data_IF_857635575274
#
_entry.id   IF_857635575274
#
_cell.length_a   1.000
_cell.length_b   1.000
_cell.length_c   1.000
_cell.angle_alpha   90.00
_cell.angle_beta   90.00
_cell.angle_gamma   90.00
#
_symmetry.space_group_name_H-M   'P 1'
#
loop_
_entity.id
_entity.type
_entity.pdbx_description
1 polymer ?
#
# COMPACT_ATOMS: atom_id res chain seq x y z
N UNK A 1 13.19 -2.73 1.72
CA UNK A 1 12.15 -1.22 1.35
C UNK A 1 12.07 -1.50 -0.31
N UNK A 2 11.03 -0.62 -1.00
CA UNK A 2 11.09 -0.64 -2.31
C UNK A 2 11.96 1.20 -2.39
N UNK A 3 12.32 0.76 -3.61
CA UNK A 3 12.80 1.93 -4.05
C UNK A 3 12.16 2.46 -5.12
N UNK A 4 11.56 3.04 -5.21
CA UNK A 4 10.41 3.68 -6.03
C UNK A 4 11.26 4.70 -7.58
N UNK A 5 12.46 5.41 -6.94
CA UNK A 5 13.43 5.14 -8.10
C UNK A 5 14.00 4.48 -9.06
N UNK A 6 14.82 3.52 -8.22
CA UNK A 6 15.50 2.76 -8.59
C UNK A 6 14.37 1.16 -9.50
N UNK A 7 13.42 1.79 -8.75
CA UNK A 7 11.89 0.23 -9.12
C UNK A 7 12.37 -0.97 -9.11
N UNK A 8 13.36 -1.05 -7.54
CA UNK A 8 14.01 -1.97 -7.01
C UNK A 8 13.52 -2.35 -5.42
N UNK A 9 13.93 -3.50 -5.17
CA UNK A 9 13.61 -3.50 -3.20
C UNK A 9 15.16 -3.23 -2.43
N UNK A 10 15.72 -2.63 -1.88
CA UNK A 10 16.84 -1.96 -1.39
C UNK A 10 16.64 -2.36 0.40
N UNK A 11 17.64 -2.66 0.74
CA UNK A 11 17.75 -2.88 2.66
C UNK A 11 17.39 -1.91 3.11
N UNK A 12 16.50 -1.99 4.68
CA UNK A 12 16.17 -0.83 5.10
C UNK A 12 17.80 -0.50 5.87
N UNK A 13 18.07 0.55 6.50
CA UNK A 13 19.10 1.19 7.31
C UNK A 13 18.26 2.34 8.46
N UNK A 14 18.86 2.35 9.26
CA UNK A 14 18.48 3.57 10.59
C UNK A 14 18.71 4.59 10.04
N UNK A 15 17.02 5.17 10.42
CA UNK A 15 17.08 6.57 10.19
C UNK A 15 16.66 6.93 8.61
N UNK A 16 16.14 5.82 8.02
CA UNK A 16 15.48 5.79 6.73
C UNK A 16 14.14 6.09 7.01
N UNK A 17 13.56 7.45 6.44
CA UNK A 17 11.80 7.84 6.38
C UNK A 17 11.56 6.56 5.26
N UNK A 18 10.37 6.32 5.70
CA UNK A 18 9.38 5.22 5.08
C UNK A 18 7.84 5.46 4.81
N UNK A 19 7.15 4.44 3.89
CA UNK A 19 5.98 5.17 3.90
C UNK A 19 5.43 3.60 4.47
N UNK A 20 4.51 3.23 5.21
CA UNK A 20 4.10 1.94 5.47
C UNK A 20 2.74 1.74 4.24
N UNK A 21 2.58 0.39 3.92
CA UNK A 21 1.29 -0.03 3.47
C UNK A 21 0.47 -0.92 4.02
N UNK A 22 -0.58 -0.24 3.75
CA UNK A 22 -1.33 -2.25 4.91
C UNK A 22 -2.67 -2.14 3.33
N UNK A 23 -2.56 -3.17 3.08
CA UNK A 23 -3.45 -3.87 2.16
C UNK A 23 -3.69 -5.61 2.29
N UNK A 24 -4.70 -5.41 1.87
CA UNK A 24 -5.15 -7.30 1.77
C UNK A 24 -4.80 -7.63 0.24
N UNK A 25 -3.45 -8.75 1.10
CA UNK A 25 -3.15 -9.95 -0.18
C UNK A 25 -3.82 -10.26 -1.01
N UNK A 26 -3.81 -10.37 -2.60
CA UNK A 26 -4.42 -11.22 -3.35
C UNK A 26 -4.13 -13.12 -3.07
N UNK A 27 -4.90 -13.58 -3.77
CA UNK A 27 -4.59 -15.09 -3.22
C UNK A 27 -4.04 -15.68 -4.41
N UNK A 28 -4.26 -15.03 -5.93
CA UNK A 28 -3.37 -15.43 -7.21
C UNK A 28 -1.90 -14.87 -7.87
N UNK A 29 -2.58 -13.44 -7.50
CA UNK A 29 -1.58 -12.59 -7.97
C UNK A 29 -0.43 -12.12 -6.61
N UNK A 30 0.00 -12.46 -6.19
CA UNK A 30 0.99 -11.59 -5.63
C UNK A 30 2.83 -12.29 -5.50
N UNK A 31 3.19 -11.28 -6.11
CA UNK A 31 4.93 -10.89 -5.88
C UNK A 31 5.10 -11.54 -4.58
N UNK A 32 6.07 -12.31 -3.90
CA UNK A 32 6.52 -12.44 -2.90
C UNK A 32 8.46 -12.44 -2.69
N UNK A 33 9.36 -11.63 -1.64
CA UNK A 33 10.49 -11.85 -1.26
C UNK A 33 10.59 -13.72 -1.01
N UNK A 34 11.04 -14.23 -1.60
CA UNK A 34 11.82 -15.18 -1.36
C UNK A 34 13.56 -15.39 -1.41
N UNK A 35 13.87 -16.71 -1.04
CA UNK A 35 15.39 -17.07 -0.88
C UNK A 35 15.71 -16.47 -2.29
N UNK A 36 15.15 -17.55 -3.17
CA UNK A 36 15.42 -17.47 -4.28
C UNK A 36 15.56 -16.42 -5.56
N UNK A 37 14.35 -15.13 -5.29
CA UNK A 37 13.94 -14.21 -5.59
C UNK A 37 14.34 -13.17 -5.41
N UNK A 38 15.65 -12.97 -4.01
CA UNK A 38 15.49 -11.83 -3.61
C UNK A 38 16.73 -11.13 -4.39
N UNK A 39 17.83 -11.64 -5.23
CA UNK A 39 18.96 -10.89 -6.04
C UNK A 39 18.11 -10.66 -7.38
N UNK A 40 17.17 -11.03 -7.83
CA UNK A 40 16.73 -10.76 -8.61
C UNK A 40 15.87 -9.43 -8.68
N UNK A 41 15.36 -8.94 -7.31
CA UNK A 41 14.39 -7.98 -6.92
C UNK A 41 15.00 -7.14 -6.08
N UNK A 42 16.84 -7.36 -6.00
CA UNK A 42 17.34 -5.86 -5.93
C UNK A 42 17.90 -5.15 -7.00
N UNK A 43 18.07 -5.68 -8.28
CA UNK A 43 18.43 -4.92 -9.34
C UNK A 43 17.86 -4.35 -9.62
N UNK A 44 18.22 -3.11 -9.95
CA UNK A 44 17.76 -1.75 -10.51
C UNK A 44 16.59 -2.08 -11.54
N UNK A 45 15.38 -1.54 -11.54
CA UNK A 45 14.29 -1.95 -12.36
C UNK A 45 13.86 -3.26 -12.99
N UNK A 46 14.09 -4.14 -11.63
CA UNK A 46 13.45 -5.17 -11.50
C UNK A 46 11.66 -5.14 -11.79
N UNK A 47 11.43 -4.39 -10.72
CA UNK A 47 9.96 -4.19 -10.45
C UNK A 47 9.25 -3.42 -11.79
N UNK A 48 9.27 -2.75 -12.55
CA UNK A 48 9.09 -2.72 -14.08
C UNK A 48 9.46 -3.55 -15.07
N UNK A 49 10.70 -3.98 -14.79
CA UNK A 49 11.16 -5.16 -16.08
C UNK A 49 10.05 -6.36 -16.82
N UNK A 50 9.25 -6.31 -15.79
CA UNK A 50 7.60 -7.38 -16.72
C UNK A 50 8.16 -8.86 -16.11
N UNK A 51 9.31 -9.13 -15.39
CA UNK A 51 9.14 -10.72 -14.63
C UNK A 51 8.71 -10.65 -13.77
N UNK A 52 7.81 -9.54 -12.79
CA UNK A 52 7.24 -10.18 -11.65
C UNK A 52 5.90 -9.16 -11.76
N UNK A 53 4.83 -9.64 -12.24
CA UNK A 53 3.56 -9.50 -11.64
C UNK A 53 3.18 -8.72 -10.42
N UNK A 54 3.62 -6.85 -10.21
CA UNK A 54 3.55 -6.01 -9.56
C UNK A 54 2.03 -6.19 -9.35
N UNK A 55 0.96 -6.31 -8.12
CA UNK A 55 -0.35 -5.86 -8.07
C UNK A 55 -0.67 -4.05 -7.96
N UNK A 56 -1.88 -4.13 -8.60
CA UNK A 56 -1.99 -2.84 -8.85
C UNK A 56 -1.85 -1.60 -7.45
N UNK A 57 -2.23 -2.63 -6.37
CA UNK A 57 -2.33 -1.47 -5.27
C UNK A 57 -1.19 -1.14 -4.81
N UNK A 58 -0.06 -2.06 -4.70
CA UNK A 58 1.07 -1.65 -4.59
C UNK A 58 2.02 -0.87 -6.06
N UNK A 59 2.01 -0.63 -7.12
CA UNK A 59 1.97 0.31 -7.96
C UNK A 59 1.37 1.69 -7.70
N UNK A 60 0.21 1.42 -7.49
CA UNK A 60 -0.54 3.45 -6.70
C UNK A 60 0.07 2.97 -5.96
N UNK A 61 0.39 2.58 -4.62
CA UNK A 61 1.03 3.04 -3.49
C UNK A 61 2.33 3.66 -3.81
N UNK A 62 3.07 2.83 -4.75
CA UNK A 62 4.48 3.66 -5.25
C UNK A 62 4.38 5.01 -5.71
N UNK A 63 3.30 5.34 -6.39
CA UNK A 63 2.60 6.77 -7.38
C UNK A 63 2.29 7.83 -6.36
N UNK A 64 1.50 7.02 -5.04
CA UNK A 64 1.17 8.07 -4.12
C UNK A 64 2.02 8.24 -3.23
N UNK A 65 3.29 7.47 -2.96
CA UNK A 65 4.34 8.02 -2.31
C UNK A 65 5.45 8.98 -3.16
N UNK A 66 5.29 8.70 -4.35
CA UNK A 66 6.18 9.82 -4.92
C UNK A 66 5.60 11.16 -5.23
N UNK A 67 4.36 10.71 -5.07
CA UNK A 67 3.06 12.41 -4.61
C UNK A 67 3.74 13.02 -3.31
N UNK A 68 3.89 12.14 -2.43
CA UNK A 68 3.92 12.66 -1.17
C UNK A 68 6.03 13.39 -0.89
N UNK A 69 6.56 13.07 -2.14
CA UNK A 69 7.62 13.36 -2.26
C UNK A 69 8.70 12.19 -1.11
N UNK A 70 7.99 11.44 -0.88
CA UNK A 70 8.64 10.32 -0.12
C UNK A 70 9.06 9.25 -1.36
N UNK A 71 10.36 8.69 -0.95
CA UNK A 71 11.09 7.55 -1.68
C UNK A 71 10.84 6.48 -1.34
N UNK A 72 10.07 5.77 0.22
CA UNK A 72 10.57 3.67 0.39
C UNK A 72 8.95 3.81 1.01
N UNK A 73 8.20 3.13 -0.19
CA UNK A 73 7.19 2.47 0.53
C UNK A 73 8.20 1.19 0.94
N UNK A 74 7.61 0.48 2.41
CA UNK A 74 7.64 -0.61 3.04
C UNK A 74 6.49 -1.54 2.60
N UNK A 75 6.55 -2.93 1.76
CA UNK A 75 5.35 -3.44 1.87
C UNK A 75 5.80 -4.68 2.12
N UNK A 76 5.11 -5.39 3.40
CA UNK A 76 5.37 -6.58 3.71
C UNK A 76 5.62 -7.83 2.51
N UNK A 77 4.96 -8.07 1.85
CA UNK A 77 5.17 -8.98 0.25
C UNK A 77 6.36 -9.03 -0.12
N UNK A 78 7.14 -7.91 0.01
CA UNK A 78 8.29 -7.50 -0.84
C UNK A 78 9.32 -7.21 0.39
N UNK A 79 9.33 -6.72 1.58
CA UNK A 79 10.09 -6.27 2.42
C UNK A 79 10.49 -7.52 3.48
N UNK A 80 9.62 -8.40 3.23
CA UNK A 80 9.75 -9.72 4.30
C UNK A 80 10.32 -10.93 3.64
N UNK A 81 11.26 -11.88 3.55
CA UNK A 81 11.26 -12.99 3.17
C UNK A 81 10.16 -14.06 3.64
N UNK A 82 9.21 -14.50 2.60
CA UNK A 82 7.97 -15.32 3.12
C UNK A 82 8.55 -16.68 3.53
N UNK A 83 9.55 -17.35 2.95
CA UNK A 83 10.01 -18.36 2.85
C UNK A 83 10.82 -19.09 3.80
N UNK A 84 11.70 -18.07 4.61
CA UNK A 84 12.54 -18.51 6.05
C UNK A 84 11.47 -18.01 6.84
N UNK A 85 11.14 -19.06 7.72
CA UNK A 85 10.76 -18.68 9.12
C UNK A 85 11.08 -18.22 10.02
N UNK A 86 12.14 -18.30 10.32
CA UNK A 86 12.98 -17.40 11.65
C UNK A 86 12.91 -15.78 11.22
N UNK A 87 12.89 -15.31 9.80
CA UNK A 87 13.10 -14.22 9.66
C UNK A 87 11.87 -13.57 9.73
N UNK A 88 10.87 -14.32 9.38
CA UNK A 88 9.11 -14.07 8.68
C UNK A 88 8.61 -14.10 10.52
N UNK A 89 8.90 -14.84 10.76
CA UNK A 89 8.62 -14.65 12.68
C UNK A 89 8.93 -13.24 13.17
N UNK A 90 10.12 -13.09 13.60
CA UNK A 90 10.85 -11.86 13.65
C UNK A 90 10.19 -10.26 13.00
N UNK A 91 9.50 -10.56 11.89
CA UNK A 91 9.31 -9.34 11.22
C UNK A 91 7.80 -9.29 11.57
N UNK A 92 7.00 -10.25 11.64
CA UNK A 92 5.80 -10.39 12.64
C UNK A 92 6.40 -9.98 13.82
N UNK A 93 6.82 -10.03 14.93
CA UNK A 93 7.04 -10.08 15.86
C UNK A 93 7.19 -8.38 15.90
N UNK A 94 7.74 -7.82 15.16
CA UNK A 94 7.97 -6.16 14.75
C UNK A 94 7.30 -5.44 14.16
N UNK A 95 6.18 -6.07 13.88
CA UNK A 95 4.46 -5.11 13.05
C UNK A 95 4.37 -3.95 13.70
N UNK A 96 4.17 -3.98 14.78
CA UNK A 96 3.40 -2.57 16.05
C UNK A 96 4.46 -1.89 15.24
N UNK A 97 5.64 -1.97 15.69
CA UNK A 97 6.88 -1.32 15.58
C UNK A 97 7.00 -0.63 14.25
N UNK A 98 7.42 -1.36 13.57
CA UNK A 98 7.27 -1.02 11.55
C UNK A 98 6.12 -0.02 11.32
N UNK A 99 4.94 -0.38 11.82
CA UNK A 99 3.82 0.55 11.81
C UNK A 99 4.33 2.16 12.28
N UNK A 100 4.45 1.85 13.55
CA UNK A 100 4.51 3.01 14.53
C UNK A 100 5.76 3.99 13.91
N UNK A 101 6.61 3.12 13.62
CA UNK A 101 7.83 4.61 13.04
C UNK A 101 7.74 4.22 11.29
N UNK A 102 7.00 4.16 10.95
CA UNK A 102 6.52 5.18 9.90
C UNK A 102 6.63 6.89 9.47
N UNK A 103 6.44 7.14 8.21
CA UNK A 103 6.77 8.49 8.68
C UNK A 103 4.91 8.80 8.28
N UNK A 104 4.44 7.94 7.53
CA UNK A 104 2.85 7.81 6.85
C UNK A 104 2.45 6.68 6.68
N UNK A 105 1.17 6.20 6.96
CA UNK A 105 0.71 4.79 6.76
C UNK A 105 -0.46 4.98 5.71
N UNK A 106 -0.32 4.18 4.40
CA UNK A 106 -0.91 4.17 3.42
C UNK A 106 -2.12 2.88 3.24
N UNK A 107 -3.53 3.36 3.61
CA UNK A 107 -4.09 1.99 3.82
C UNK A 107 -5.16 2.21 2.67
N UNK A 108 -5.06 0.75 1.73
CA UNK A 108 -5.53 -0.07 1.08
C UNK A 108 -6.82 -0.51 1.40
N UNK A 109 -7.91 0.17 1.77
CA UNK A 109 -9.34 -0.24 2.22
C UNK A 109 -10.41 -0.38 1.00
N UNK A 110 -10.25 0.04 0.29
CA UNK A 110 -10.99 -0.05 -0.54
C UNK A 110 -10.62 -1.52 -1.87
N UNK A 111 -12.03 -2.19 -2.02
CA UNK A 111 -11.92 -3.72 -2.68
C UNK A 111 -11.63 -4.78 -2.12
N UNK A 112 -11.93 -6.06 -2.31
CA UNK A 112 -11.16 -7.19 -1.99
C UNK A 112 -9.81 -7.40 -1.57
N UNK A 113 -8.79 -7.05 -2.52
CA UNK A 113 -7.63 -7.40 -2.24
C UNK A 113 -6.49 -7.06 -3.23
N UNK A 114 -5.41 -6.59 -3.38
CA UNK A 114 -4.32 -6.22 -3.99
C UNK A 114 -4.47 -5.90 -5.01
N UNK A 115 -5.24 -6.60 -5.83
CA UNK A 115 -5.18 -6.74 -7.05
C UNK A 115 -6.36 -5.06 -8.05
N UNK A 116 -7.02 -4.71 -6.54
CA UNK A 116 -8.01 -3.78 -6.87
C UNK A 116 -7.42 -2.08 -6.98
N UNK A 117 -6.19 -2.06 -6.48
CA UNK A 117 -5.68 -1.12 -6.48
C UNK A 117 -6.12 0.34 -5.82
N UNK A 118 -5.59 1.54 -5.76
CA UNK A 118 -5.92 2.64 -4.84
C UNK A 118 -7.02 3.42 -5.83
N UNK A 119 -8.13 4.11 -5.54
CA UNK A 119 -8.53 5.00 -5.93
C UNK A 119 -7.94 6.81 -5.77
N UNK A 120 -8.05 7.32 -6.60
CA UNK A 120 -7.85 9.12 -7.30
C UNK A 120 -6.48 8.93 -7.48
N UNK A 121 -5.74 7.74 -7.42
CA UNK A 121 -4.41 7.69 -8.58
C UNK A 121 -4.48 8.37 -10.15
N UNK A 122 -3.10 8.47 -11.15
CA UNK A 122 -3.52 8.91 -11.71
C UNK A 122 -4.33 8.28 -13.02
N UNK A 123 -4.10 7.14 -12.74
CA UNK A 123 -4.18 5.80 -13.33
C UNK A 123 -5.31 5.27 -13.27
N UNK A 124 -6.70 5.85 -11.92
CA UNK A 124 -7.57 5.26 -11.16
C UNK A 124 -8.76 5.58 -11.83
N UNK A 125 -9.87 4.84 -11.76
CA UNK A 125 -11.06 5.34 -12.17
C UNK A 125 -11.27 6.26 -11.02
N UNK A 126 -12.10 7.62 -11.64
CA UNK A 126 -13.01 8.41 -10.65
C UNK A 126 -14.07 8.04 -9.85
N UNK A 127 -13.74 8.73 -8.19
CA UNK A 127 -14.68 8.19 -7.33
C UNK A 127 -16.14 8.21 -7.82
N UNK A 128 -17.14 7.46 -7.88
CA UNK A 128 -19.02 7.82 -7.41
C UNK A 128 -19.06 7.95 -6.53
N UNK A 129 -18.68 9.71 -6.39
CA UNK A 129 -19.22 9.97 -5.29
C UNK A 129 -19.97 10.53 -5.27
N UNK A 130 -21.21 9.97 -4.55
CA UNK A 130 -22.72 10.88 -4.26
C UNK A 130 -22.34 11.76 -3.26
N UNK A 131 -22.61 12.69 -3.81
CA UNK A 131 -22.57 14.10 -2.80
C UNK A 131 -24.19 14.84 -2.78
N UNK A 132 -24.65 14.58 -1.32
CA UNK A 132 -25.93 15.29 -1.07
C UNK A 132 -26.01 16.83 -0.97
N UNK A 133 -25.76 17.62 -1.94
CA UNK A 133 -25.67 19.37 -2.50
C UNK A 133 -27.54 19.49 -1.94
N UNK A 134 -27.56 20.50 -0.59
CA UNK A 134 -28.62 20.78 -0.17
C UNK A 134 -28.29 22.93 -0.56
N UNK A 135 -29.38 23.00 -1.22
CA UNK A 135 -29.64 24.61 -1.52
C UNK A 135 -29.77 25.29 -0.56
N UNK A 136 -29.44 26.48 0.40
CA UNK A 136 -29.78 27.05 1.33
C UNK A 136 -30.59 28.59 0.68
N UNK A 137 -31.59 28.96 1.83
CA UNK A 137 -32.28 29.88 1.44
C UNK A 137 -31.81 31.39 1.11
N UNK A 138 -30.50 31.42 0.82
CA UNK A 138 -29.65 32.60 0.88
C UNK A 138 -28.56 32.35 -1.06
N UNK A 139 -28.73 31.29 -1.82
CA UNK A 139 -28.48 30.75 -2.93
C UNK A 139 -27.13 30.30 -2.53
N UNK A 140 -27.01 29.95 -1.38
CA UNK A 140 -25.53 29.36 -1.36
C UNK A 140 -26.12 27.62 -1.32
N UNK A 141 -24.69 26.85 -1.41
CA UNK A 141 -24.97 25.38 -1.50
C UNK A 141 -24.18 24.28 -0.48
N UNK A 142 -24.93 23.60 0.23
CA UNK A 142 -23.89 23.21 1.45
C UNK A 142 -24.20 21.48 0.74
N UNK A 143 -22.66 21.16 0.83
CA UNK A 143 -22.52 20.07 0.76
C UNK A 143 -22.38 18.80 1.83
N UNK A 144 -23.25 18.04 2.31
CA UNK A 144 -23.22 17.16 2.90
C UNK A 144 -22.43 15.80 2.35
N UNK A 145 -21.48 15.91 3.08
CA UNK A 145 -20.30 14.60 2.80
C UNK A 145 -21.28 13.55 3.68
N UNK A 146 -21.67 12.52 3.73
CA UNK A 146 -22.34 11.27 4.22
C UNK A 146 -20.84 10.76 5.32
N UNK A 147 -20.92 11.43 6.11
CA UNK A 147 -19.58 10.62 7.21
C UNK A 147 -20.01 9.53 7.83
N UNK A 148 -19.83 8.61 6.70
CA UNK A 148 -19.78 6.95 7.27
C UNK A 148 -18.63 6.45 6.82
N UNK A 149 -17.69 6.75 6.72
CA UNK A 149 -16.28 5.46 7.19
C UNK A 149 -17.14 4.33 7.94
N UNK A 150 -18.06 3.75 6.99
CA UNK A 150 -18.49 2.59 7.44
C UNK A 150 -17.37 1.64 7.81
N UNK A 151 -17.05 1.67 9.29
CA UNK A 151 -15.96 0.08 9.71
C UNK A 151 -16.07 -1.35 9.53
N UNK A 152 -17.29 -1.42 8.91
CA UNK A 152 -17.82 -2.94 10.04
C UNK A 152 -17.92 -3.89 8.83
N UNK A 153 -17.74 -3.61 7.20
CA UNK A 153 -17.78 -5.08 6.35
C UNK A 153 -16.66 -4.63 5.42
N UNK A 154 -15.72 -4.33 5.49
CA UNK A 154 -14.09 -4.44 4.62
C UNK A 154 -12.97 -5.82 5.02
N UNK A 155 -13.19 -6.52 3.95
CA UNK A 155 -11.63 -7.47 4.36
C UNK A 155 -10.65 -6.87 4.99
N UNK A 156 -10.49 -5.76 4.96
CA UNK A 156 -9.30 -5.20 5.32
C UNK A 156 -9.41 -4.89 7.36
N UNK A 157 -10.90 -4.71 7.52
CA UNK A 157 -11.05 -4.09 8.73
C UNK A 157 -11.03 -5.73 9.89
N UNK A 158 -10.79 -6.87 9.22
CA UNK A 158 -10.82 -7.80 9.62
C UNK A 158 -9.16 -8.91 10.46
N UNK A 159 -8.28 -7.55 9.49
CA UNK A 159 -6.97 -8.34 10.08
C UNK A 159 -6.17 -7.75 11.18
N UNK A 160 -5.65 -8.77 12.03
CA UNK A 160 -4.91 -8.77 12.88
C UNK A 160 -3.84 -7.38 12.82
N UNK A 161 -3.58 -6.49 11.84
CA UNK A 161 -2.25 -5.68 11.91
C UNK A 161 -2.85 -4.37 10.70
N UNK A 162 -3.62 -3.61 11.59
CA UNK A 162 -4.14 -2.15 11.54
C UNK A 162 -5.28 -1.79 12.19
#
# INVERSE_FOLDING_TARGET
MVDIKQKCIVPGRPGMSYVALSYVWSQTRNIRAMKNNKEQLQFPGALDSGQFDIPRTIQDAMTVVAILQERYPWVDALCIIQDEHSTKQEQLNNMASIYAEAAVTIIAKDGPDSSHGLRDTPESVARNLHQDIFKLANGREAIVHPWTVDKKDTPWASRGWT
#
